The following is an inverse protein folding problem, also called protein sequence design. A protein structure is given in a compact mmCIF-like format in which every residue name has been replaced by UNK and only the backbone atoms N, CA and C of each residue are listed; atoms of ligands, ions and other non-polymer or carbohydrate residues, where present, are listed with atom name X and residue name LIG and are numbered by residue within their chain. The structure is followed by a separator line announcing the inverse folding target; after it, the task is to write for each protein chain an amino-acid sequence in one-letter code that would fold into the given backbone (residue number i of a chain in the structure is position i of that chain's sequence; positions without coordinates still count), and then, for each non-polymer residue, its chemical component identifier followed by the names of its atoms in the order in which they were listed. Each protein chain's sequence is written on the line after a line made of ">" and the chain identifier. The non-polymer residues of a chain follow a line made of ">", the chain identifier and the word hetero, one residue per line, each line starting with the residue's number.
data_IF_602195971229
#
_entry.id   IF_602195971229
#
_cell.length_a   1.000
_cell.length_b   1.000
_cell.length_c   1.000
_cell.angle_alpha   90.00
_cell.angle_beta   90.00
_cell.angle_gamma   90.00
#
_symmetry.space_group_name_H-M   'P 1'
#
loop_
_entity.id
_entity.type
_entity.pdbx_description
1 polymer ?
#
# COMPACT_ATOMS: atom_id res chain seq x y z
N UNK A 1 1.60 17.17 20.43
CA UNK A 1 0.18 16.07 20.25
C UNK A 1 -0.63 16.68 19.34
N UNK A 2 -1.11 16.32 18.12
CA UNK A 2 -1.61 15.80 17.24
C UNK A 2 -3.01 15.20 18.08
N UNK A 3 -3.81 16.36 18.46
CA UNK A 3 -5.26 15.45 18.70
C UNK A 3 -5.54 14.55 18.13
N UNK A 4 -6.06 13.46 18.82
CA UNK A 4 -6.49 12.05 18.12
C UNK A 4 -7.21 12.48 16.69
N UNK A 5 -6.25 11.72 16.02
CA UNK A 5 -6.32 11.75 14.12
C UNK A 5 -8.13 11.30 13.73
N UNK A 6 -8.27 10.03 14.76
CA UNK A 6 -9.71 9.76 14.59
C UNK A 6 -11.10 10.66 14.55
N UNK A 7 -10.86 10.97 15.87
CA UNK A 7 -11.41 12.08 16.07
C UNK A 7 -11.83 13.84 14.81
N UNK A 8 -10.78 13.89 14.69
CA UNK A 8 -10.76 14.83 13.36
C UNK A 8 -11.29 14.59 12.42
N UNK A 9 -10.79 13.45 12.05
CA UNK A 9 -11.36 12.68 10.53
C UNK A 9 -12.72 12.38 10.45
N UNK A 10 -13.67 11.96 11.99
CA UNK A 10 -15.17 12.00 11.94
C UNK A 10 -15.06 13.19 11.79
N UNK A 11 -14.46 14.66 12.47
CA UNK A 11 -15.44 15.83 12.74
C UNK A 11 -15.17 16.09 10.89
N UNK A 12 -14.49 15.78 10.20
CA UNK A 12 -14.44 16.46 9.14
C UNK A 12 -15.24 15.77 7.94
N UNK A 13 -15.81 14.43 8.60
CA UNK A 13 -16.74 13.47 7.33
C UNK A 13 -17.83 14.29 7.98
N UNK A 14 -18.35 14.66 8.97
CA UNK A 14 -19.58 15.41 9.88
C UNK A 14 -19.67 16.62 8.57
N UNK A 15 -18.53 17.41 8.87
CA UNK A 15 -19.07 18.89 7.98
C UNK A 15 -19.28 18.46 6.52
N UNK A 16 -18.65 17.32 5.82
CA UNK A 16 -18.87 17.34 4.61
C UNK A 16 -19.61 16.58 4.29
N UNK A 17 -20.32 16.04 4.87
CA UNK A 17 -21.43 15.08 4.74
C UNK A 17 -22.41 14.86 3.47
N UNK A 18 -23.11 16.06 3.15
CA UNK A 18 -23.63 16.29 2.11
C UNK A 18 -22.92 16.91 0.86
N UNK A 19 -21.36 17.16 0.99
CA UNK A 19 -20.71 17.26 -0.43
C UNK A 19 -20.34 15.51 -1.09
N UNK A 20 -19.97 15.87 -2.34
CA UNK A 20 -19.35 15.17 -3.42
C UNK A 20 -18.35 14.58 -3.10
N UNK A 21 -18.47 13.13 -3.56
CA UNK A 21 -16.89 12.59 -2.88
C UNK A 21 -15.81 12.49 -3.52
N UNK A 22 -14.68 12.68 -3.34
CA UNK A 22 -13.32 12.90 -4.17
C UNK A 22 -13.78 12.04 -5.26
N UNK A 23 -13.97 10.74 -5.33
CA UNK A 23 -14.03 9.55 -6.04
C UNK A 23 -14.39 8.63 -5.03
N UNK A 24 -15.38 7.38 -5.92
CA UNK A 24 -16.07 6.47 -5.67
C UNK A 24 -15.44 4.89 -6.44
N UNK A 25 -15.63 3.81 -5.11
CA UNK A 25 -14.65 2.59 -5.76
C UNK A 25 -15.76 1.87 -5.23
N UNK A 26 -16.44 1.13 -5.92
CA UNK A 26 -17.07 0.14 -6.11
C UNK A 26 -16.88 -1.40 -6.06
N UNK A 27 -17.11 -2.32 -5.48
CA UNK A 27 -17.05 -3.55 -4.59
C UNK A 27 -18.13 -4.25 -5.13
N UNK A 28 -17.84 -5.31 -6.16
CA UNK A 28 -18.47 -6.27 -6.84
C UNK A 28 -18.08 -7.70 -6.26
N UNK A 29 -18.77 -8.63 -6.06
CA UNK A 29 -18.33 -10.09 -5.84
C UNK A 29 -17.27 -10.41 -6.57
N UNK A 30 -17.20 -10.13 -8.16
CA UNK A 30 -16.17 -10.71 -8.91
C UNK A 30 -15.25 -9.14 -9.44
N UNK A 31 -15.64 -8.44 -9.51
CA UNK A 31 -14.71 -7.36 -10.06
C UNK A 31 -15.04 -6.22 -8.93
N UNK A 32 -14.10 -5.10 -9.55
CA UNK A 32 -14.30 -3.38 -8.81
C UNK A 32 -14.00 -2.65 -9.72
N UNK A 33 -14.86 -1.45 -9.09
CA UNK A 33 -14.48 0.04 -10.65
C UNK A 33 -14.12 1.03 -10.19
N UNK A 34 -13.86 1.96 -10.82
CA UNK A 34 -13.35 3.21 -9.90
C UNK A 34 -14.51 4.17 -10.92
N UNK A 35 -15.29 5.21 -9.98
CA UNK A 35 -16.16 5.77 -10.48
C UNK A 35 -16.97 5.34 -11.79
N UNK A 36 -17.25 4.46 -11.30
CA UNK A 36 -18.12 3.66 -12.53
C UNK A 36 -17.51 3.47 -13.62
N UNK A 37 -15.90 3.62 -13.33
CA UNK A 37 -15.76 3.16 -15.22
C UNK A 37 -15.04 1.95 -15.16
N UNK A 38 -13.80 1.50 -16.22
CA UNK A 38 -13.71 -0.05 -16.64
C UNK A 38 -13.67 -0.98 -15.20
N UNK A 39 -14.21 -2.28 -15.76
CA UNK A 39 -14.21 -3.36 -14.68
C UNK A 39 -12.28 -4.20 -14.31
N UNK A 40 -11.62 -3.81 -13.41
CA UNK A 40 -11.09 -4.29 -12.75
C UNK A 40 -10.95 -5.62 -11.84
N UNK A 41 -10.18 -6.58 -12.06
CA UNK A 41 -10.13 -7.87 -11.60
C UNK A 41 -9.60 -7.75 -10.19
N UNK A 42 -9.38 -8.14 -9.06
CA UNK A 42 -9.04 -8.37 -7.55
C UNK A 42 -7.27 -8.61 -7.76
N UNK A 43 -7.03 -9.86 -8.39
CA UNK A 43 -5.25 -10.11 -8.97
C UNK A 43 -4.45 -8.82 -9.37
N UNK A 44 -5.21 -7.77 -9.65
CA UNK A 44 -4.40 -6.81 -10.51
C UNK A 44 -3.18 -6.18 -9.30
N UNK A 45 -1.88 -5.71 -9.05
CA UNK A 45 -1.23 -5.34 -8.40
C UNK A 45 -1.73 -3.70 -8.21
N UNK A 46 -2.59 -3.25 -9.34
CA UNK A 46 -3.18 -1.97 -8.48
C UNK A 46 -4.11 -1.84 -7.76
N UNK A 47 -5.19 -2.51 -7.83
CA UNK A 47 -5.77 -2.88 -6.51
C UNK A 47 -5.46 -3.25 -5.49
N UNK A 48 -4.55 -3.76 -5.19
CA UNK A 48 -3.39 -4.28 -3.97
C UNK A 48 -3.01 -2.54 -3.43
N UNK A 49 -2.51 -2.50 -4.47
CA UNK A 49 -1.57 -0.83 -3.84
C UNK A 49 -2.55 0.00 -3.37
N UNK A 50 -3.86 0.36 -4.44
CA UNK A 50 -4.56 1.38 -4.26
C UNK A 50 -5.12 0.99 -2.65
N UNK A 51 -5.84 -0.35 -2.79
CA UNK A 51 -6.69 -0.61 -1.77
C UNK A 51 -6.12 0.13 -0.12
N UNK A 52 -4.47 -0.37 -0.48
CA UNK A 52 -3.63 -0.48 1.01
C UNK A 52 -3.65 0.82 1.09
N UNK A 53 -3.38 1.38 0.51
CA UNK A 53 -3.50 3.24 0.80
C UNK A 53 -4.77 3.85 1.37
N UNK A 54 -6.02 3.09 0.15
CA UNK A 54 -7.47 3.48 1.22
C UNK A 54 -7.17 2.97 2.68
N UNK A 55 -6.68 1.76 2.90
CA UNK A 55 -6.68 1.35 4.70
C UNK A 55 -5.79 2.03 5.46
N UNK A 56 -4.82 2.50 4.66
CA UNK A 56 -3.86 3.63 5.32
C UNK A 56 -4.09 4.81 5.46
N UNK A 57 -5.82 5.24 5.14
CA UNK A 57 -6.24 6.71 5.09
C UNK A 57 -5.13 7.12 3.99
N UNK A 58 -4.42 6.92 3.39
CA UNK A 58 -3.44 7.71 2.65
C UNK A 58 -3.76 8.24 1.35
N UNK A 59 -3.28 8.78 0.70
CA UNK A 59 -3.70 9.53 -0.71
C UNK A 59 -2.91 8.68 -2.01
N UNK A 60 -3.61 7.85 -2.35
CA UNK A 60 -1.82 6.96 -3.61
C UNK A 60 -1.50 8.22 -4.44
N UNK A 61 -0.40 7.77 -4.41
CA UNK A 61 0.77 8.90 -5.03
C UNK A 61 0.61 8.52 -6.46
N UNK A 62 0.57 7.13 -7.13
CA UNK A 62 0.59 6.77 -8.16
C UNK A 62 -0.41 7.25 -9.26
N UNK A 63 -1.80 7.90 -8.46
CA UNK A 63 -2.93 8.39 -9.44
C UNK A 63 -3.23 9.74 -9.07
N UNK A 64 -2.34 10.57 -8.32
CA UNK A 64 -2.23 12.01 -8.22
C UNK A 64 -2.39 12.87 -9.51
N UNK A 65 -1.78 12.10 -10.48
CA UNK A 65 -1.78 13.29 -12.02
C UNK A 65 -2.87 12.67 -12.14
N UNK A 66 -3.91 11.90 -12.51
CA UNK A 66 -4.97 11.66 -13.06
C UNK A 66 -6.20 12.52 -12.34
N UNK A 67 -5.98 12.73 -10.63
CA UNK A 67 -7.05 13.31 -9.64
C UNK A 67 -6.65 14.77 -10.41
N UNK A 68 -4.90 15.21 -10.81
CA UNK A 68 -5.36 16.67 -11.09
C UNK A 68 -5.90 16.52 -12.67
N UNK A 69 -5.97 16.30 -13.21
CA UNK A 69 -5.98 16.02 -14.74
C UNK A 69 -7.86 15.59 -14.92
N UNK A 70 -8.09 14.78 -13.94
CA UNK A 70 -9.50 14.93 -13.88
C UNK A 70 -10.42 15.66 -12.85
N UNK A 71 -9.40 16.82 -12.17
CA UNK A 71 -9.96 18.10 -11.50
C UNK A 71 -11.28 17.99 -10.47
N UNK A 72 -10.51 16.35 -9.83
CA UNK A 72 -11.30 15.77 -8.63
C UNK A 72 -11.41 16.64 -7.77
N UNK A 73 -12.59 16.80 -6.38
CA UNK A 73 -12.70 17.68 -5.14
C UNK A 73 -11.48 17.38 -4.29
N UNK A 74 -10.58 18.17 -3.71
CA UNK A 74 -10.17 18.20 -2.80
C UNK A 74 -10.73 19.58 -1.58
N UNK A 75 -11.04 18.76 -0.36
CA UNK A 75 -11.63 19.10 0.70
C UNK A 75 -10.68 19.37 1.70
N UNK A 76 -11.03 21.36 1.77
CA UNK A 76 -10.17 22.01 2.96
C UNK A 76 -10.32 21.77 4.47
N UNK A 77 -9.52 21.54 4.79
CA UNK A 77 -9.52 21.23 6.94
C UNK A 77 -7.64 21.77 6.86
N UNK A 78 -7.90 21.56 8.20
CA UNK A 78 -6.18 20.88 8.78
C UNK A 78 -5.34 20.41 7.98
N UNK A 79 -5.48 19.52 6.94
CA UNK A 79 -4.85 19.03 5.98
C UNK A 79 -6.05 18.66 5.08
N UNK A 80 -5.16 19.21 3.43
CA UNK A 80 -5.98 18.99 2.50
C UNK A 80 -6.31 17.75 2.21
N UNK A 81 -7.72 17.07 1.85
CA UNK A 81 -7.89 15.90 2.62
C UNK A 81 -8.69 15.11 1.00
N UNK A 82 -8.97 14.02 0.95
CA UNK A 82 -9.60 13.22 -0.15
C UNK A 82 -10.88 12.87 0.38
N UNK A 83 -12.24 12.55 0.14
CA UNK A 83 -12.89 11.71 0.53
C UNK A 83 -13.81 10.62 -0.47
N UNK A 84 -13.48 9.39 0.35
CA UNK A 84 -13.66 8.13 -0.54
C UNK A 84 -14.48 7.70 -0.62
N UNK A 85 -15.76 7.38 -1.39
CA UNK A 85 -16.89 6.81 -1.32
C UNK A 85 -16.76 4.99 -1.70
N UNK A 86 -16.45 4.14 -0.46
CA UNK A 86 -16.50 2.71 -0.82
C UNK A 86 -18.01 2.08 -0.62
N UNK A 87 -18.49 1.48 -2.00
CA UNK A 87 -19.98 1.08 -2.34
C UNK A 87 -19.72 -0.17 -1.95
N UNK A 88 -19.97 -1.33 -1.50
CA UNK A 88 -20.15 -2.69 -1.48
C UNK A 88 -21.53 -3.37 -2.04
N UNK A 89 -21.65 -3.93 -3.08
CA UNK A 89 -22.91 -4.18 -3.90
C UNK A 89 -23.08 -5.99 -3.79
N UNK A 90 -23.54 -6.22 -2.57
CA UNK A 90 -24.23 -7.46 -2.04
C UNK A 90 -24.64 -8.29 -3.13
N UNK A 91 -24.38 -9.62 -3.36
CA UNK A 91 -24.92 -10.80 -4.48
C UNK A 91 -26.44 -10.79 -3.88
N UNK A 92 -27.31 -10.54 -5.09
CA UNK A 92 -29.08 -11.05 -4.76
C UNK A 92 -28.93 -12.32 -4.19
N UNK A 93 -29.53 -12.51 -3.00
CA UNK A 93 -30.11 -13.54 -2.34
C UNK A 93 -30.95 -13.95 -3.38
N UNK A 94 -30.90 -15.38 -3.65
CA UNK A 94 -32.04 -15.91 -5.24
C UNK A 94 -33.43 -15.77 -4.33
N UNK A 95 -33.70 -16.23 -2.72
CA UNK A 95 -34.56 -15.78 -2.10
C UNK A 95 -35.69 -14.48 -2.07
N UNK A 96 -34.81 -13.55 -2.21
CA UNK A 96 -35.76 -12.02 -2.02
C UNK A 96 -35.22 -11.70 -3.01
N UNK A 97 -36.52 -11.03 -3.88
CA UNK A 97 -36.57 -10.13 -5.05
C UNK A 97 -37.02 -8.75 -4.25
N UNK A 98 -35.57 -8.28 -3.98
CA UNK A 98 -35.28 -6.74 -3.66
C UNK A 98 -34.02 -6.07 -4.29
N UNK A 99 -34.50 -5.24 -4.58
CA UNK A 99 -32.89 -4.83 -5.06
C UNK A 99 -31.72 -4.82 -4.37
N UNK A 100 -30.50 -5.00 -5.16
CA UNK A 100 -29.24 -5.08 -4.91
C UNK A 100 -29.09 -4.25 -3.43
N UNK A 101 -28.68 -4.73 -2.33
CA UNK A 101 -28.22 -4.12 -0.92
C UNK A 101 -26.98 -3.71 -1.17
N UNK A 102 -26.64 -2.10 -1.21
CA UNK A 102 -25.88 -1.51 -1.66
C UNK A 102 -25.47 -0.72 -0.24
N UNK A 103 -24.11 -1.01 0.31
CA UNK A 103 -24.17 -0.87 1.44
C UNK A 103 -22.30 0.66 1.53
N UNK A 104 -22.79 1.71 1.68
CA UNK A 104 -21.63 2.66 1.15
C UNK A 104 -20.96 3.13 2.60
N UNK A 105 -19.94 3.45 2.65
CA UNK A 105 -18.92 3.85 3.73
C UNK A 105 -17.66 5.46 3.03
N UNK A 106 -18.16 6.25 4.00
CA UNK A 106 -16.81 7.23 3.51
C UNK A 106 -15.73 7.14 4.48
N UNK A 107 -14.61 7.18 3.53
CA UNK A 107 -13.56 7.08 4.32
C UNK A 107 -12.81 8.03 3.80
N UNK A 108 -11.82 9.27 4.85
CA UNK A 108 -11.05 9.93 4.26
C UNK A 108 -9.63 9.70 4.38
N UNK A 109 -8.97 10.28 3.15
CA UNK A 109 -7.74 10.56 2.74
C UNK A 109 -6.45 11.47 2.80
N UNK A 110 -5.87 11.68 3.73
CA UNK A 110 -4.85 12.34 4.08
C UNK A 110 -3.66 12.36 2.72
N UNK A 111 -2.57 13.26 3.02
CA UNK A 111 -1.84 13.31 2.27
C UNK A 111 -0.67 13.12 3.28
N UNK A 112 0.48 12.61 1.97
CA UNK A 112 1.78 11.44 2.67
C UNK A 112 2.75 12.82 2.53
N UNK A 113 4.04 12.82 2.64
CA UNK A 113 5.17 13.05 2.05
C UNK A 113 5.70 12.73 0.73
N UNK A 114 5.39 11.25 0.18
CA UNK A 114 5.52 11.10 -1.09
C UNK A 114 4.07 11.73 -1.99
N UNK A 115 3.27 11.59 -1.35
CA UNK A 115 2.08 12.89 -2.61
C UNK A 115 2.72 14.60 -2.55
N UNK A 116 3.18 14.39 -1.33
CA UNK A 116 3.48 16.22 -1.34
C UNK A 116 4.80 16.35 -2.55
N UNK A 117 5.75 15.41 -2.39
CA UNK A 117 6.47 15.57 -3.68
C UNK A 117 6.11 15.40 -4.84
N UNK A 118 5.37 14.47 -5.19
CA UNK A 118 4.62 14.36 -6.59
C UNK A 118 3.58 15.53 -6.79
N UNK A 119 3.17 16.10 -5.95
CA UNK A 119 3.06 17.43 -6.32
C UNK A 119 3.52 18.78 -6.37
N UNK A 120 4.79 18.94 -6.08
CA UNK A 120 5.49 19.30 -6.29
C UNK A 120 6.27 19.24 -7.78
N UNK A 121 6.40 18.41 -8.21
CA UNK A 121 6.86 17.49 -9.71
C UNK A 121 6.17 18.23 -10.29
N UNK A 122 4.76 17.78 -10.07
CA UNK A 122 3.72 18.31 -11.06
C UNK A 122 3.35 19.56 -11.10
N UNK A 123 3.73 20.46 -9.93
CA UNK A 123 3.94 21.62 -10.24
C UNK A 123 4.61 22.80 -10.48
N UNK A 124 5.77 22.28 -10.93
CA UNK A 124 6.93 22.32 -11.51
C UNK A 124 7.20 21.87 -12.98
N UNK A 125 6.36 21.19 -13.22
CA UNK A 125 6.12 20.91 -14.73
C UNK A 125 5.29 21.93 -14.94
N UNK A 126 4.00 22.35 -14.06
CA UNK A 126 3.26 23.06 -14.81
C UNK A 126 3.73 24.37 -14.57
N UNK A 127 4.64 24.65 -13.83
CA UNK A 127 5.43 25.62 -14.31
C UNK A 127 6.74 25.87 -15.08
N UNK A 128 6.45 25.09 -15.81
CA UNK A 128 8.00 24.49 -17.23
C UNK A 128 9.12 24.09 -16.93
N UNK A 129 9.23 23.78 -15.43
CA UNK A 129 10.28 23.07 -15.66
C UNK A 129 11.84 23.50 -14.86
N UNK A 130 11.19 24.78 -14.61
CA UNK A 130 12.39 26.16 -14.03
C UNK A 130 13.26 25.76 -12.83
N UNK A 131 11.94 25.23 -12.14
CA UNK A 131 12.22 25.43 -10.39
C UNK A 131 13.95 24.64 -9.93
N UNK A 132 14.63 25.70 -9.45
CA UNK A 132 15.84 25.03 -8.54
C UNK A 132 15.12 23.82 -7.47
N UNK A 133 16.51 23.50 -7.14
CA UNK A 133 16.36 22.46 -6.03
C UNK A 133 16.13 23.14 -4.64
N UNK A 134 16.90 24.30 -4.67
CA UNK A 134 16.43 25.53 -3.16
C UNK A 134 15.07 25.80 -3.34
N UNK A 135 14.55 26.45 -4.76
CA UNK A 135 13.09 26.72 -5.21
C UNK A 135 11.59 26.09 -4.96
N UNK A 136 12.33 24.49 -4.86
CA UNK A 136 11.43 23.36 -4.50
C UNK A 136 11.25 23.38 -2.90
N UNK A 137 12.48 23.64 -2.26
CA UNK A 137 12.54 23.36 -0.50
C UNK A 137 11.87 24.49 0.10
N UNK A 138 12.06 25.22 -0.82
CA UNK A 138 11.26 26.52 -0.20
C UNK A 138 9.93 26.89 -0.22
N UNK A 139 9.56 26.26 -1.44
CA UNK A 139 7.70 25.94 -1.74
C UNK A 139 7.48 24.81 -0.70
N UNK A 140 8.19 23.91 -0.36
CA UNK A 140 7.28 22.46 0.70
C UNK A 140 7.65 23.22 1.77
N UNK A 141 8.80 23.57 2.23
CA UNK A 141 8.75 24.42 3.69
C UNK A 141 7.48 25.39 4.13
N UNK A 142 7.58 26.29 2.91
CA UNK A 142 5.82 27.09 3.30
C UNK A 142 4.59 26.10 2.98
N UNK A 143 4.42 25.42 2.52
CA UNK A 143 3.69 24.45 2.39
C UNK A 143 3.56 23.60 4.14
N UNK A 144 4.77 23.40 4.49
CA UNK A 144 4.34 22.26 5.62
C UNK A 144 4.02 22.88 6.56
N UNK A 145 4.42 24.55 6.36
CA UNK A 145 4.47 25.18 8.03
C UNK A 145 2.56 25.50 7.72
N UNK A 146 2.25 26.26 6.65
CA UNK A 146 0.76 26.23 6.09
C UNK A 146 -0.18 24.80 6.32
N UNK A 147 0.22 24.40 6.15
CA UNK A 147 -0.55 22.56 6.57
C UNK A 147 -0.34 21.96 8.11
N UNK A 148 0.57 22.28 8.40
CA UNK A 148 1.10 22.00 9.71
C UNK A 148 -0.04 22.05 10.81
N UNK A 149 -0.39 20.79 11.40
CA UNK A 149 -1.49 21.09 12.94
C UNK A 149 -0.81 21.67 13.59
N UNK A 150 -0.86 22.32 14.53
CA UNK A 150 -0.35 23.10 16.04
C UNK A 150 0.48 22.29 16.54
N UNK A 151 1.87 21.94 16.73
CA UNK A 151 2.58 21.66 17.34
C UNK A 151 2.62 21.86 19.08
N UNK A 152 2.31 21.30 19.80
CA UNK A 152 2.64 21.41 20.93
C UNK A 152 4.18 21.16 21.13
N UNK A 153 4.54 22.07 21.54
CA UNK A 153 6.54 22.16 22.01
C UNK A 153 6.41 21.89 23.49
N UNK A 154 5.73 22.03 24.40
CA UNK A 154 5.17 22.48 25.59
C UNK A 154 4.82 20.92 26.30
N UNK A 155 5.13 19.48 26.61
CA UNK A 155 4.13 18.49 26.81
C UNK A 155 4.38 18.40 28.42
N UNK A 156 2.84 18.58 29.01
CA UNK A 156 3.30 18.67 30.68
C UNK A 156 3.32 17.76 30.92
N UNK A 157 4.46 16.75 31.95
CA UNK A 157 4.87 15.45 32.19
C UNK A 157 3.94 14.64 33.37
N UNK A 158 3.15 15.84 33.72
CA UNK A 158 2.20 15.52 34.20
C UNK A 158 1.02 14.35 33.96
N UNK A 159 0.49 15.26 32.25
CA UNK A 159 -0.31 14.55 31.14
C UNK A 159 0.59 13.01 30.96
N UNK A 160 1.12 13.20 30.76
CA UNK A 160 2.14 11.83 30.20
C UNK A 160 2.38 11.04 31.66
N UNK A 161 2.45 11.17 32.76
CA UNK A 161 2.18 10.10 34.11
C UNK A 161 0.44 9.53 33.52
N UNK A 162 -0.81 10.76 33.93
CA UNK A 162 -1.90 10.30 34.00
C UNK A 162 -1.97 9.17 32.32
N UNK A 163 -1.78 9.58 31.11
CA UNK A 163 -1.81 8.92 30.23
C UNK A 163 -1.04 7.54 30.51
N UNK A 164 -0.10 7.14 30.91
CA UNK A 164 0.51 5.95 31.10
C UNK A 164 0.11 5.19 32.25
N UNK A 165 -0.47 6.01 33.05
CA UNK A 165 -1.33 5.19 34.39
C UNK A 165 -2.49 4.78 33.40
N UNK A 166 -3.37 5.50 32.76
CA UNK A 166 -4.79 5.14 32.29
C UNK A 166 -4.25 4.22 31.39
N UNK A 167 -3.51 4.36 30.18
CA UNK A 167 -3.10 2.84 29.33
C UNK A 167 -2.77 1.79 30.17
N UNK A 168 -2.13 1.62 31.38
CA UNK A 168 -1.83 0.81 31.81
C UNK A 168 -3.19 -0.53 32.61
N UNK A 169 -4.25 0.29 32.76
CA UNK A 169 -5.23 0.32 33.22
C UNK A 169 -6.42 0.07 32.09
N UNK A 170 -6.41 0.64 31.03
CA UNK A 170 -7.32 0.39 29.68
C UNK A 170 -7.09 -1.06 29.43
N UNK A 171 -5.43 -1.33 28.93
CA UNK A 171 -5.47 -2.42 28.20
C UNK A 171 -5.78 -3.61 28.78
N UNK A 172 -6.20 -4.84 28.22
CA UNK A 172 -6.64 -5.66 28.63
C UNK A 172 -5.03 -6.29 29.60
N UNK A 173 -4.97 -6.98 30.45
CA UNK A 173 -3.56 -7.52 30.68
C UNK A 173 -3.31 -8.09 30.36
N UNK A 174 -2.44 -8.14 29.24
CA UNK A 174 -1.59 -9.59 29.00
C UNK A 174 -0.52 -9.47 29.94
N UNK A 175 -0.53 -10.76 30.24
CA UNK A 175 0.28 -11.36 31.83
C UNK A 175 1.79 -10.24 31.47
N UNK A 176 1.79 -10.37 32.73
CA UNK A 176 3.30 -8.82 32.48
C UNK A 176 4.17 -9.44 31.93
N UNK A 177 4.83 -8.34 31.25
CA UNK A 177 6.20 -8.78 30.11
C UNK A 177 6.70 -9.54 31.19
N UNK A 178 6.98 -11.10 31.07
CA UNK A 178 8.18 -11.73 31.89
C UNK A 178 9.16 -11.11 31.75
N UNK A 179 9.60 -10.18 32.67
CA UNK A 179 11.06 -9.77 32.80
C UNK A 179 11.59 -10.20 32.11
N UNK A 180 12.83 -9.58 31.03
CA UNK A 180 13.73 -10.17 30.49
C UNK A 180 14.76 -10.94 31.42
N UNK A 181 14.34 -12.03 32.40
CA UNK A 181 15.09 -12.63 33.32
C UNK A 181 16.25 -13.29 31.60
N UNK A 182 17.50 -12.48 31.59
CA UNK A 182 18.70 -13.18 30.86
C UNK A 182 18.40 -14.40 31.11
N UNK A 183 17.83 -14.86 29.84
CA UNK A 183 18.08 -16.60 29.92
C UNK A 183 19.33 -16.91 29.77
N UNK A 184 19.98 -17.65 30.10
CA UNK A 184 21.17 -17.83 29.22
C UNK A 184 20.60 -18.71 28.36
N UNK A 185 21.20 -18.51 26.96
CA UNK A 185 20.50 -19.36 26.19
C UNK A 185 20.78 -20.38 26.21
N UNK A 186 20.04 -21.54 25.46
CA UNK A 186 19.60 -23.11 25.78
C UNK A 186 18.58 -23.17 26.13
N UNK A 187 17.46 -23.20 25.84
CA UNK A 187 16.37 -24.26 26.74
C UNK A 187 15.12 -23.58 25.88
N UNK A 188 15.21 -23.65 24.53
CA UNK A 188 13.96 -24.23 23.37
C UNK A 188 14.01 -23.72 22.35
N UNK A 189 15.04 -24.71 22.06
CA UNK A 189 15.59 -24.38 20.69
C UNK A 189 15.94 -25.58 19.52
N UNK A 190 14.75 -26.62 20.24
CA UNK A 190 14.12 -27.74 19.40
C UNK A 190 13.08 -28.34 19.18
N UNK A 191 12.43 -27.28 18.33
CA UNK A 191 10.69 -27.39 17.74
C UNK A 191 10.75 -26.39 16.47
N UNK A 192 11.69 -25.18 16.70
CA UNK A 192 11.30 -24.06 15.46
C UNK A 192 12.59 -24.60 14.41
N UNK A 193 14.12 -25.11 14.82
CA UNK A 193 14.76 -25.61 13.56
C UNK A 193 14.11 -27.14 13.25
N UNK A 194 13.50 -27.70 14.02
CA UNK A 194 12.91 -28.80 12.75
C UNK A 194 11.88 -28.65 11.91
N UNK A 195 10.96 -27.37 12.07
CA UNK A 195 10.18 -27.91 11.21
C UNK A 195 10.28 -26.81 9.71
N UNK A 196 11.87 -25.60 9.87
CA UNK A 196 12.77 -25.09 8.86
C UNK A 196 13.59 -26.69 8.44
N UNK A 197 14.06 -27.50 9.32
CA UNK A 197 14.79 -28.55 8.13
C UNK A 197 13.95 -29.81 7.77
N UNK A 198 13.03 -29.95 8.20
CA UNK A 198 12.12 -30.67 7.70
C UNK A 198 10.97 -29.96 6.12
N UNK A 199 10.95 -28.83 5.89
CA UNK A 199 10.55 -27.75 4.98
C UNK A 199 11.94 -27.99 3.60
N UNK A 200 12.88 -27.84 4.31
CA UNK A 200 14.01 -27.59 3.45
C UNK A 200 14.02 -29.26 2.66
N UNK A 201 14.22 -30.37 3.70
CA UNK A 201 14.10 -31.28 3.37
C UNK A 201 12.61 -32.38 2.01
N UNK A 202 11.61 -31.56 2.16
CA UNK A 202 10.14 -31.57 1.73
C UNK A 202 10.44 -31.01 0.46
N UNK A 203 11.63 -30.29 0.24
CA UNK A 203 11.30 -29.34 -1.22
C UNK A 203 12.95 -29.94 -2.32
N UNK A 204 13.62 -30.49 -1.34
CA UNK A 204 14.74 -31.29 -1.45
C UNK A 204 14.02 -32.65 -2.30
N UNK A 205 13.47 -33.26 -1.25
CA UNK A 205 12.64 -34.63 -1.81
C UNK A 205 11.81 -33.95 -3.40
N UNK A 206 10.83 -33.29 -3.45
CA UNK A 206 10.04 -32.82 -4.25
C UNK A 206 10.97 -31.52 -5.67
N UNK A 207 12.14 -31.79 -5.45
CA UNK A 207 12.70 -31.53 -6.43
C UNK A 207 12.73 -31.80 -7.89
N UNK A 208 12.47 -33.22 -8.20
CA UNK A 208 12.51 -33.97 -9.02
C UNK A 208 11.02 -34.73 -9.74
N UNK A 209 10.00 -34.14 -8.51
CA UNK A 209 8.32 -34.43 -9.11
C UNK A 209 8.09 -33.43 -10.38
N UNK A 210 7.35 -34.18 -11.28
CA UNK A 210 6.62 -33.65 -12.53
C UNK A 210 5.79 -32.75 -12.43
N UNK A 211 5.85 -31.83 -11.97
CA UNK A 211 4.85 -30.80 -12.30
C UNK A 211 3.75 -31.16 -12.85
N UNK A 212 2.41 -31.52 -12.62
CA UNK A 212 1.47 -31.75 -13.49
C UNK A 212 0.53 -30.52 -14.67
N UNK A 213 1.70 -29.79 -14.40
CA UNK A 213 0.83 -27.90 -15.38
C UNK A 213 2.24 -27.98 -16.69
N UNK A 214 3.15 -28.86 -16.53
CA UNK A 214 4.35 -28.85 -17.49
C UNK A 214 3.46 -29.81 -18.70
N UNK A 215 3.35 -29.42 -19.76
CA UNK A 215 3.04 -30.12 -20.95
C UNK A 215 4.58 -30.99 -21.68
N UNK A 216 4.02 -31.87 -21.74
CA UNK A 216 4.93 -33.44 -22.15
C UNK A 216 5.84 -33.07 -23.45
N UNK A 217 6.18 -31.58 -23.60
CA UNK A 217 6.52 -31.47 -25.15
C UNK A 217 8.31 -31.70 -24.79
N UNK A 218 9.01 -31.96 -24.95
CA UNK A 218 10.77 -31.70 -24.98
C UNK A 218 11.27 -30.36 -25.76
N UNK A 219 11.62 -29.29 -24.52
CA UNK A 219 11.92 -28.17 -25.54
C UNK A 219 13.46 -28.44 -25.95
N UNK A 220 13.88 -28.51 -26.94
CA UNK A 220 15.27 -28.83 -27.17
C UNK A 220 15.94 -27.54 -27.32
N UNK A 221 15.93 -26.68 -26.04
CA UNK A 221 16.74 -25.57 -26.21
C UNK A 221 18.12 -25.39 -25.55
N UNK A 222 18.88 -26.25 -25.06
CA UNK A 222 20.19 -27.51 -25.05
C UNK A 222 21.06 -27.69 -26.24
N UNK A 223 20.25 -28.09 -27.83
CA UNK A 223 20.88 -28.13 -28.81
C UNK A 223 20.92 -27.19 -29.91
N UNK A 224 20.34 -25.97 -29.32
CA UNK A 224 21.03 -24.59 -30.30
C UNK A 224 22.36 -23.96 -29.73
N UNK A 225 22.01 -23.92 -28.34
CA UNK A 225 23.11 -23.65 -27.66
C UNK A 225 24.41 -23.88 -28.22
N UNK A 226 24.21 -25.85 -28.28
CA UNK A 226 25.81 -26.47 -28.41
C UNK A 226 25.66 -25.52 -30.14
N UNK A 227 24.92 -25.67 -31.23
CA UNK A 227 25.23 -25.33 -32.09
C UNK A 227 25.84 -23.95 -32.65
N UNK A 228 25.32 -23.21 -31.75
CA UNK A 228 25.99 -21.54 -31.47
C UNK A 228 27.55 -21.56 -31.05
N UNK A 229 27.79 -22.83 -30.17
CA UNK A 229 29.09 -22.31 -29.70
C UNK A 229 29.70 -23.57 -30.73
N UNK A 230 29.65 -24.49 -31.62
CA UNK A 230 30.35 -25.10 -32.27
C UNK A 230 30.63 -24.66 -34.00
N UNK A 231 29.45 -23.20 -34.04
CA UNK A 231 29.55 -22.60 -35.48
C UNK A 231 31.01 -21.64 -34.89
N UNK A 232 30.81 -20.84 -33.69
CA UNK A 232 31.62 -20.27 -33.21
C UNK A 232 33.08 -20.51 -33.50
N UNK A 233 33.59 -21.89 -32.89
CA UNK A 233 34.51 -22.68 -32.62
C UNK A 233 35.30 -22.61 -34.31
N UNK A 234 34.42 -23.07 -35.20
CA UNK A 234 34.27 -23.70 -36.53
C UNK A 234 35.08 -22.43 -37.18
N UNK A 235 34.57 -21.04 -37.24
CA UNK A 235 35.00 -19.62 -37.55
C UNK A 235 36.29 -19.73 -37.05
N UNK A 236 36.24 -19.25 -35.89
CA UNK A 236 38.02 -19.47 -35.62
C UNK A 236 39.33 -19.87 -35.89
N UNK A 237 38.54 -21.56 -36.35
CA UNK A 237 39.72 -21.94 -36.55
C UNK A 237 40.04 -21.59 -38.13
N UNK A 238 39.01 -21.72 -38.85
CA UNK A 238 39.68 -21.09 -39.98
C UNK A 238 40.05 -19.71 -40.82
N UNK A 239 40.08 -18.58 -39.63
CA UNK A 239 40.53 -17.42 -39.56
C UNK A 239 42.32 -17.68 -39.12
N UNK A 240 42.75 -18.53 -38.20
CA UNK A 240 44.31 -19.22 -38.19
C UNK A 240 44.79 -19.81 -38.84
N UNK A 241 44.60 -20.32 -40.12
CA UNK A 241 45.26 -21.55 -41.21
C UNK A 241 45.49 -20.62 -42.77
N UNK A 242 45.09 -19.20 -42.30
CA UNK A 242 44.87 -18.08 -43.91
C UNK A 242 46.28 -17.47 -43.52
#
# INVERSE_FOLDING_TARGET
>A
MAYNLTRESQSILKQYETSSPSFSVQLHHDNWTLNSGPKFLYNSPAFSALFDDIKAHRIPVDLLELFDAAKVPFYEGVSCCMIVEIEEYKPPDEKDSKLPEKTVTRVLLRPNSETLFADLCLLNQKSGGKWTDKDALEVEAKILLATSPPLCLDPDPRLGKVANSLYRISLPRTPPPLRPKKRKANGLESTEEDEASVNRKTKIIRFMDPKPTRSATPSYVMFLDLHHSLFLISLTLEVSVA
#
